data_IF_272885129677
#
_entry.id   IF_272885129677
#
_cell.length_a   1.000
_cell.length_b   1.000
_cell.length_c   1.000
_cell.angle_alpha   90.00
_cell.angle_beta   90.00
_cell.angle_gamma   90.00
#
_symmetry.space_group_name_H-M   'P 1'
#
loop_
_entity.id
_entity.type
_entity.pdbx_description
1 polymer ?
#
# COMPACT_ATOMS: atom_id res chain seq x y z
N UNK A 1 13.07 11.65 11.41
CA UNK A 1 13.36 10.24 12.22
C UNK A 1 13.49 8.96 11.36
N UNK A 2 14.05 7.94 11.25
CA UNK A 2 13.98 7.01 11.03
C UNK A 2 13.70 5.77 11.74
N UNK A 3 12.42 4.79 11.99
CA UNK A 3 11.83 3.91 12.58
C UNK A 3 11.43 2.83 11.65
N UNK A 4 11.93 1.77 11.92
CA UNK A 4 11.64 1.05 10.69
C UNK A 4 11.72 -0.70 11.48
N UNK A 5 10.52 -1.41 11.53
CA UNK A 5 10.56 -2.30 12.63
C UNK A 5 10.36 -3.84 12.24
N UNK A 6 9.59 -3.62 10.89
CA UNK A 6 9.93 -4.90 10.36
C UNK A 6 10.45 -6.09 10.28
N UNK A 7 10.64 -7.38 10.64
CA UNK A 7 11.82 -7.94 9.82
C UNK A 7 11.45 -8.40 8.64
N UNK A 8 12.61 -8.33 7.78
CA UNK A 8 11.59 -8.84 6.43
C UNK A 8 12.37 -10.39 6.09
N UNK A 9 12.10 -11.18 5.64
CA UNK A 9 12.54 -12.13 4.78
C UNK A 9 12.26 -12.21 3.41
N UNK A 10 12.85 -12.81 2.62
CA UNK A 10 12.58 -12.49 0.79
C UNK A 10 13.48 -13.75 0.14
N UNK A 11 11.99 -14.05 -0.54
CA UNK A 11 12.61 -15.62 -1.06
C UNK A 11 11.69 -16.60 -1.68
N UNK A 12 11.68 -17.71 -2.61
CA UNK A 12 10.95 -18.43 -3.11
C UNK A 12 10.77 -19.34 -1.59
N UNK A 13 9.97 -20.00 -1.03
CA UNK A 13 9.83 -20.92 -0.02
C UNK A 13 9.83 -19.94 1.37
N UNK A 14 10.48 -18.84 1.58
CA UNK A 14 10.78 -18.25 2.98
C UNK A 14 9.36 -18.66 3.84
N UNK A 15 8.46 -18.26 3.21
CA UNK A 15 7.35 -18.88 4.34
C UNK A 15 7.38 -20.44 4.75
N UNK A 16 8.50 -20.97 5.13
CA UNK A 16 8.06 -22.10 5.50
C UNK A 16 9.24 -22.09 6.88
N UNK A 17 9.39 -20.52 7.11
CA UNK A 17 10.16 -20.14 8.30
C UNK A 17 8.78 -19.54 9.23
N UNK A 18 7.45 -19.55 8.37
CA UNK A 18 6.49 -18.87 9.78
C UNK A 18 6.13 -19.59 10.67
N UNK A 19 5.96 -20.36 10.88
CA UNK A 19 5.98 -21.39 12.10
C UNK A 19 6.94 -21.40 13.02
N UNK A 20 7.91 -20.94 12.55
CA UNK A 20 9.77 -21.45 13.76
C UNK A 20 9.31 -19.64 14.52
N UNK A 21 8.90 -18.72 13.31
CA UNK A 21 8.66 -17.30 13.98
C UNK A 21 7.53 -17.20 14.76
N UNK A 22 6.64 -17.64 14.72
CA UNK A 22 5.51 -17.53 15.66
C UNK A 22 6.10 -17.98 17.31
N UNK A 23 6.96 -19.78 17.24
CA UNK A 23 7.16 -20.00 18.63
C UNK A 23 8.16 -18.99 18.90
N UNK A 24 9.22 -18.31 18.20
CA UNK A 24 10.47 -17.52 18.60
C UNK A 24 9.74 -16.06 19.43
N UNK A 25 8.30 -15.97 18.72
CA UNK A 25 7.56 -14.57 19.29
C UNK A 25 6.40 -15.74 20.63
N UNK A 26 6.81 -16.81 21.00
CA UNK A 26 5.59 -17.50 22.08
C UNK A 26 4.22 -17.99 21.37
N UNK A 27 3.95 -17.50 20.36
CA UNK A 27 2.76 -18.11 19.84
C UNK A 27 2.27 -19.42 20.25
N UNK A 28 1.28 -19.96 20.23
CA UNK A 28 0.62 -21.19 20.20
C UNK A 28 -0.45 -21.70 19.07
N UNK A 29 -1.24 -20.27 19.50
CA UNK A 29 -2.83 -20.10 18.86
C UNK A 29 -3.29 -18.90 17.49
N UNK A 30 -2.46 -19.85 16.45
CA UNK A 30 -2.46 -18.81 15.44
C UNK A 30 -4.12 -18.39 14.49
N UNK A 31 -4.25 -17.15 14.40
CA UNK A 31 -5.54 -17.01 13.44
C UNK A 31 -4.71 -16.68 12.42
N UNK A 32 -5.58 -17.42 10.97
CA UNK A 32 -4.73 -16.77 9.97
C UNK A 32 -5.94 -15.96 9.19
N UNK A 33 -5.74 -14.87 8.72
CA UNK A 33 -6.56 -14.10 8.30
C UNK A 33 -6.61 -14.10 6.45
N UNK A 34 -7.10 -13.77 5.82
CA UNK A 34 -7.18 -13.63 4.34
C UNK A 34 -8.64 -13.40 3.97
N UNK A 35 -8.23 -13.13 2.59
CA UNK A 35 -9.86 -13.29 1.62
C UNK A 35 -10.34 -14.60 0.92
N UNK A 36 -11.51 -14.68 0.87
CA UNK A 36 -11.60 -15.77 0.03
C UNK A 36 -11.66 -16.38 -1.30
N UNK A 37 -10.91 -15.09 -2.31
CA UNK A 37 -9.99 -15.56 -3.35
C UNK A 37 -8.96 -15.91 -3.29
N UNK A 38 -8.25 -16.31 -2.29
CA UNK A 38 -6.88 -16.66 -1.97
C UNK A 38 -7.09 -17.67 -1.83
N UNK A 39 -8.63 -18.25 -0.87
CA UNK A 39 -8.62 -19.48 -0.20
C UNK A 39 -9.29 -20.72 -1.82
N UNK A 40 -9.76 -19.71 -2.25
CA UNK A 40 -9.81 -20.58 -4.01
C UNK A 40 -9.01 -20.33 -4.94
N UNK A 41 -7.92 -20.06 -4.72
CA UNK A 41 -7.01 -20.13 -5.52
C UNK A 41 -5.54 -20.82 -4.95
N UNK A 42 -5.91 -21.36 -3.94
CA UNK A 42 -5.11 -22.23 -3.19
C UNK A 42 -3.81 -21.57 -2.85
N UNK A 43 -3.48 -20.55 -2.35
CA UNK A 43 -2.62 -19.95 -1.91
C UNK A 43 -2.50 -20.32 -0.39
N UNK A 44 -3.64 -19.96 -0.36
CA UNK A 44 -3.84 -19.88 2.00
C UNK A 44 -3.51 -21.37 2.07
N UNK A 45 -3.43 -22.70 1.55
CA UNK A 45 -3.71 -23.77 1.51
C UNK A 45 -1.95 -24.12 1.85
N UNK A 46 -1.42 -23.62 0.24
CA UNK A 46 0.34 -23.76 0.61
C UNK A 46 0.97 -23.11 2.52
N UNK A 47 0.26 -22.14 2.50
CA UNK A 47 0.70 -21.55 3.81
C UNK A 47 0.43 -22.64 4.89
N UNK A 48 -0.88 -23.60 4.94
CA UNK A 48 -1.63 -24.33 5.95
C UNK A 48 -0.85 -25.56 5.67
N UNK A 49 -0.72 -26.10 4.83
CA UNK A 49 0.38 -26.95 4.84
C UNK A 49 1.85 -27.10 5.51
N UNK A 50 2.28 -25.86 5.75
CA UNK A 50 3.41 -26.23 6.55
C UNK A 50 3.35 -26.25 7.67
N UNK A 51 2.46 -24.99 8.41
CA UNK A 51 1.55 -25.59 9.79
C UNK A 51 1.45 -27.17 10.22
N UNK A 52 0.50 -28.00 9.53
CA UNK A 52 0.50 -28.96 9.42
C UNK A 52 1.50 -29.86 9.52
N UNK A 53 2.56 -29.73 8.58
CA UNK A 53 3.84 -30.28 8.46
C UNK A 53 4.45 -30.42 9.94
N UNK A 54 4.73 -29.44 10.36
CA UNK A 54 5.60 -28.75 11.53
C UNK A 54 5.00 -29.30 12.57
N UNK A 55 3.39 -29.15 12.74
CA UNK A 55 3.05 -29.55 13.78
C UNK A 55 2.32 -28.37 15.07
N UNK A 56 3.13 -27.41 15.36
CA UNK A 56 3.39 -26.08 16.13
C UNK A 56 3.58 -25.18 15.15
N UNK A 57 3.32 -23.94 15.67
CA UNK A 57 2.21 -23.64 16.55
C UNK A 57 1.14 -23.88 15.87
N UNK A 58 0.04 -24.12 16.31
CA UNK A 58 -1.65 -24.22 15.67
C UNK A 58 -2.37 -22.94 14.77
N UNK A 59 -2.55 -23.38 14.09
CA UNK A 59 -3.53 -22.44 12.88
C UNK A 59 -4.84 -22.70 14.08
N UNK A 60 -5.66 -21.89 14.77
CA UNK A 60 -6.99 -22.88 15.66
C UNK A 60 -8.00 -21.91 14.75
N UNK A 61 -8.20 -20.86 13.73
CA UNK A 61 -9.09 -20.85 12.92
C UNK A 61 -8.72 -20.02 11.48
N UNK A 62 -9.09 -19.66 10.98
CA UNK A 62 -9.33 -18.85 9.32
C UNK A 62 -10.32 -18.09 9.38
N UNK A 63 -10.08 -16.44 9.20
CA UNK A 63 -11.32 -15.36 8.84
C UNK A 63 -10.99 -14.91 7.66
N UNK A 64 -11.85 -15.44 6.72
CA UNK A 64 -11.81 -15.12 5.14
C UNK A 64 -12.69 -14.35 5.16
N UNK A 65 -13.36 -13.45 5.40
CA UNK A 65 -14.47 -12.52 5.22
C UNK A 65 -13.79 -11.10 4.65
N UNK A 66 -12.67 -10.86 4.46
CA UNK A 66 -11.63 -9.82 4.13
C UNK A 66 -12.50 -9.17 2.86
N UNK A 67 -13.26 -8.16 2.69
CA UNK A 67 -13.62 -6.88 1.84
C UNK A 67 -12.54 -6.15 1.20
N UNK A 68 -12.56 -5.48 0.17
CA UNK A 68 -11.85 -4.83 -0.67
C UNK A 68 -11.79 -3.29 0.40
N UNK A 69 -10.94 -2.61 0.33
CA UNK A 69 -10.47 -1.32 0.88
C UNK A 69 -10.70 -1.63 2.39
N UNK A 70 -10.77 -2.76 2.93
CA UNK A 70 -10.47 -2.86 4.59
C UNK A 70 -11.25 -2.26 5.56
N UNK A 71 -12.60 -2.75 5.45
CA UNK A 71 -13.65 -1.65 5.57
C UNK A 71 -13.98 -2.06 7.45
N UNK A 72 -14.04 -0.99 8.02
CA UNK A 72 -13.73 -0.75 9.13
C UNK A 72 -14.70 -1.78 10.27
N UNK A 73 -16.30 -2.17 9.44
CA UNK A 73 -17.15 -3.24 10.33
C UNK A 73 -16.11 -4.33 10.22
N UNK A 74 -15.44 -4.90 9.42
CA UNK A 74 -14.98 -6.19 8.96
C UNK A 74 -13.73 -5.78 9.90
N UNK A 75 -13.08 -4.86 10.28
CA UNK A 75 -12.01 -5.17 11.27
C UNK A 75 -12.41 -5.35 12.52
N UNK A 76 -13.59 -4.61 13.00
CA UNK A 76 -14.23 -4.77 14.13
C UNK A 76 -14.98 -6.53 14.64
N UNK A 77 -15.23 -7.12 13.41
CA UNK A 77 -15.92 -8.60 13.74
C UNK A 77 -14.43 -9.32 13.60
N UNK A 78 -13.51 -9.32 12.82
CA UNK A 78 -12.27 -10.03 12.93
C UNK A 78 -11.70 -9.85 14.61
N UNK A 79 -11.49 -8.69 14.95
CA UNK A 79 -11.06 -8.42 16.24
C UNK A 79 -11.68 -9.06 17.09
N UNK A 80 -13.59 -9.20 17.06
CA UNK A 80 -13.99 -10.26 17.80
C UNK A 80 -14.05 -11.60 18.01
N UNK A 81 -14.15 -11.98 16.30
CA UNK A 81 -13.49 -13.39 16.18
C UNK A 81 -12.36 -13.74 16.85
N UNK A 82 -11.19 -13.05 16.92
CA UNK A 82 -9.68 -13.44 17.13
C UNK A 82 -9.94 -13.60 18.91
N UNK A 83 -10.41 -12.22 19.54
CA UNK A 83 -10.90 -12.76 21.24
C UNK A 83 -11.58 -14.15 21.15
N UNK A 84 -12.78 -14.59 20.64
CA UNK A 84 -13.49 -15.51 20.90
C UNK A 84 -12.17 -16.81 20.48
N UNK A 85 -11.80 -17.08 19.60
CA UNK A 85 -10.69 -18.01 19.32
C UNK A 85 -9.84 -18.11 20.10
N UNK A 86 -9.14 -16.60 20.73
CA UNK A 86 -8.19 -16.85 21.90
C UNK A 86 -7.08 -16.89 21.02
N UNK A 87 -6.83 -16.22 19.90
CA UNK A 87 -5.52 -15.75 19.40
C UNK A 87 -4.38 -15.04 19.82
N UNK A 88 -3.37 -15.95 19.66
CA UNK A 88 -2.18 -14.67 20.23
C UNK A 88 -0.97 -14.83 19.37
N UNK A 89 -1.86 -15.40 17.89
CA UNK A 89 -0.65 -14.78 17.21
C UNK A 89 -1.51 -14.28 15.48
N UNK A 90 -1.40 -13.31 14.99
CA UNK A 90 -2.01 -13.01 14.06
C UNK A 90 -1.35 -13.18 12.29
N UNK A 91 -2.08 -13.94 11.26
CA UNK A 91 -1.12 -14.25 10.55
C UNK A 91 -1.98 -13.51 9.48
N UNK A 92 -1.31 -12.52 8.73
CA UNK A 92 -2.13 -11.95 7.42
C UNK A 92 -1.39 -12.81 6.14
N UNK A 93 -2.35 -13.43 5.59
CA UNK A 93 -2.05 -13.62 4.17
C UNK A 93 -2.90 -12.78 2.99
N UNK A 94 -2.52 -12.13 2.17
CA UNK A 94 -3.01 -11.19 1.85
C UNK A 94 -2.28 -10.18 0.95
N UNK A 95 -3.39 -9.02 -0.08
CA UNK A 95 -3.08 -7.92 -0.82
C UNK A 95 -3.31 -6.70 0.42
N UNK A 96 -3.16 -5.61 0.24
CA UNK A 96 -3.34 -4.55 1.11
C UNK A 96 -4.84 -4.41 1.65
N UNK A 97 -5.71 -4.54 1.57
CA UNK A 97 -7.03 -4.56 2.12
C UNK A 97 -7.22 -5.52 3.34
N UNK A 98 -6.20 -6.91 3.34
CA UNK A 98 -5.85 -7.99 4.21
C UNK A 98 -5.22 -7.44 5.29
N UNK A 99 -4.16 -7.21 4.68
CA UNK A 99 -3.02 -6.19 5.49
C UNK A 99 -3.14 -5.61 6.51
N UNK A 100 -3.65 -4.30 5.64
CA UNK A 100 -4.52 -2.94 6.53
C UNK A 100 -5.99 -3.48 7.64
N UNK A 101 -6.35 -4.38 7.64
CA UNK A 101 -7.96 -5.15 8.29
C UNK A 101 -6.93 -5.81 9.62
N UNK A 102 -5.73 -6.70 9.17
CA UNK A 102 -4.77 -6.81 10.69
C UNK A 102 -4.27 -5.62 11.11
N UNK A 103 -3.58 -4.88 10.65
CA UNK A 103 -3.03 -3.90 11.76
C UNK A 103 -4.38 -3.26 12.46
N UNK A 104 -5.97 -2.86 11.70
CA UNK A 104 -6.88 -2.46 12.54
C UNK A 104 -6.83 -3.69 14.03
N UNK A 105 -6.97 -4.83 13.07
CA UNK A 105 -7.26 -5.60 14.47
C UNK A 105 -5.58 -5.88 15.31
N UNK A 106 -5.10 -5.61 15.19
CA UNK A 106 -4.02 -5.49 15.85
C UNK A 106 -3.76 -4.44 16.53
N UNK A 107 -4.35 -3.13 16.32
CA UNK A 107 -4.73 -2.07 17.23
C UNK A 107 -5.54 -2.49 17.95
N UNK A 108 -6.61 -2.83 17.84
CA UNK A 108 -7.85 -2.74 18.80
C UNK A 108 -7.89 -4.20 19.54
N UNK A 109 -6.91 -5.40 19.58
CA UNK A 109 -6.37 -6.06 20.46
C UNK A 109 -5.48 -5.08 21.51
N UNK A 110 -4.33 -4.85 20.95
CA UNK A 110 -3.50 -3.90 21.84
C UNK A 110 -3.84 -2.83 22.65
N UNK A 111 -4.79 -2.14 22.38
CA UNK A 111 -5.35 -0.79 23.08
C UNK A 111 -6.35 -1.36 23.58
N UNK A 112 -6.72 -2.51 23.58
CA UNK A 112 -7.88 -3.07 24.44
C UNK A 112 -9.40 -2.93 24.20
N UNK A 113 -9.57 -1.89 22.59
CA UNK A 113 -10.71 -1.21 22.26
C UNK A 113 -11.49 -2.26 21.45
N UNK A 114 -12.89 -1.90 21.13
CA UNK A 114 -13.72 -3.06 20.78
C UNK A 114 -14.42 -2.41 19.69
N UNK A 115 -14.09 -1.53 19.37
CA UNK A 115 -14.89 -0.72 17.80
C UNK A 115 -13.51 0.43 17.64
N UNK A 116 -13.37 0.45 16.02
CA UNK A 116 -12.24 0.92 15.49
C UNK A 116 -12.44 2.20 15.40
N UNK A 117 -13.72 2.87 15.48
CA UNK A 117 -14.18 4.17 15.74
C UNK A 117 -13.68 5.06 16.68
N UNK A 118 -13.30 4.23 17.81
CA UNK A 118 -12.95 4.84 19.32
C UNK A 118 -11.23 4.92 18.82
N UNK A 119 -10.68 4.93 18.07
CA UNK A 119 -9.54 4.61 17.95
C UNK A 119 -9.18 5.85 16.78
N UNK A 120 -10.25 6.00 15.94
CA UNK A 120 -10.11 6.75 14.65
C UNK A 120 -11.67 7.38 14.56
N UNK A 121 -11.34 8.66 15.74
CA UNK A 121 -12.72 9.84 15.95
C UNK A 121 -12.45 10.80 14.64
N UNK A 122 -13.38 10.60 13.82
CA UNK A 122 -13.61 11.15 12.55
C UNK A 122 -13.21 10.90 11.46
N UNK A 123 -12.42 9.22 11.43
CA UNK A 123 -12.13 8.72 9.89
C UNK A 123 -10.52 9.40 10.29
N UNK A 124 -9.92 10.05 11.30
CA UNK A 124 -8.30 10.07 11.31
C UNK A 124 -7.90 9.66 12.63
N UNK A 125 -7.10 8.60 12.02
CA UNK A 125 -6.22 7.95 13.33
C UNK A 125 -5.11 8.85 13.75
N UNK A 126 -4.57 8.69 15.00
CA UNK A 126 -3.99 9.28 16.29
C UNK A 126 -2.42 10.04 15.68
N UNK A 127 -2.85 10.90 14.67
CA UNK A 127 -1.59 11.40 14.15
C UNK A 127 -1.34 12.33 15.54
N UNK A 128 -2.06 12.44 16.11
CA UNK A 128 -1.42 13.64 17.69
C UNK A 128 -1.62 12.69 18.57
N UNK A 129 -1.14 11.52 18.78
CA UNK A 129 -0.98 10.68 19.88
C UNK A 129 0.50 10.50 20.03
N UNK A 130 0.70 10.74 21.41
CA UNK A 130 2.66 10.76 21.84
C UNK A 130 3.29 9.36 21.32
N UNK A 131 4.22 8.99 20.68
CA UNK A 131 4.83 7.43 20.50
C UNK A 131 4.11 6.36 21.32
N UNK A 132 3.29 6.11 21.05
CA UNK A 132 2.09 4.76 21.38
C UNK A 132 2.72 3.34 22.11
N UNK A 133 2.49 3.16 23.48
CA UNK A 133 3.05 2.16 24.01
C UNK A 133 2.84 0.98 22.52
N UNK A 134 3.86 -0.31 23.01
CA UNK A 134 3.95 -1.39 21.85
C UNK A 134 2.78 -1.87 22.13
N UNK A 135 1.73 -2.26 20.83
CA UNK A 135 0.56 -3.20 20.67
C UNK A 135 0.71 -4.55 21.29
N UNK A 136 1.95 -5.05 21.47
CA UNK A 136 2.21 -6.72 22.27
C UNK A 136 1.35 -7.48 21.60
N UNK A 137 0.93 -7.63 20.29
CA UNK A 137 0.08 -8.57 19.25
C UNK A 137 1.12 -8.75 18.13
N UNK A 138 1.84 -10.27 18.97
CA UNK A 138 2.54 -10.67 17.38
C UNK A 138 1.82 -10.67 15.88
N UNK A 139 2.34 -10.26 15.16
CA UNK A 139 2.21 -10.27 13.79
C UNK A 139 2.88 -10.40 12.95
N UNK A 140 2.29 -11.60 12.07
CA UNK A 140 3.62 -11.84 10.55
C UNK A 140 2.88 -11.17 9.18
N UNK A 141 2.80 -10.72 8.43
CA UNK A 141 2.80 -10.61 7.11
C UNK A 141 3.24 -11.34 6.03
N UNK A 142 2.30 -11.49 5.39
CA UNK A 142 2.70 -12.17 4.16
C UNK A 142 1.84 -11.95 2.41
N UNK A 143 2.31 -10.55 2.12
CA UNK A 143 1.92 -10.03 0.91
C UNK A 143 1.94 -10.98 -0.26
N UNK A 144 0.76 -11.01 -0.98
CA UNK A 144 0.04 -11.84 -2.29
C UNK A 144 0.30 -11.08 -3.08
N UNK A 145 0.64 -9.51 -2.74
CA UNK A 145 0.39 -8.55 -4.30
C UNK A 145 1.91 -7.50 -3.60
N UNK A 146 2.30 -6.98 -4.90
CA UNK A 146 3.58 -6.27 -4.73
C UNK A 146 2.80 -4.57 -5.21
N UNK A 147 2.65 -4.05 -4.01
CA UNK A 147 2.07 -2.44 -4.52
C UNK A 147 1.86 -1.92 -3.04
N UNK A 148 1.06 -2.02 -1.73
CA UNK A 148 0.63 -1.50 -1.01
C UNK A 148 1.67 -1.23 0.09
N UNK A 149 2.97 -2.19 0.28
CA UNK A 149 3.99 -2.96 1.04
C UNK A 149 3.33 -2.45 2.68
N UNK A 150 1.95 -2.91 2.50
CA UNK A 150 1.21 -2.92 3.86
C UNK A 150 1.83 -3.49 5.11
N UNK A 151 2.54 -4.48 4.65
CA UNK A 151 3.66 -5.82 5.90
C UNK A 151 4.26 -4.85 6.36
N UNK A 152 5.35 -3.40 5.76
CA UNK A 152 5.95 -2.99 6.36
C UNK A 152 5.63 -1.28 7.07
N UNK A 153 4.30 -0.72 6.34
CA UNK A 153 3.96 0.58 7.26
C UNK A 153 3.40 0.67 8.23
N UNK A 154 3.78 1.91 8.65
CA UNK A 154 3.05 2.36 10.35
C UNK A 154 1.34 2.57 9.95
N UNK A 155 1.10 2.86 8.84
CA UNK A 155 0.06 3.00 8.12
C UNK A 155 -1.46 2.25 8.39
N UNK A 156 -2.20 1.74 8.34
CA UNK A 156 -3.39 1.19 7.95
C UNK A 156 -4.67 2.00 7.58
N UNK A 157 -5.00 2.14 6.08
CA UNK A 157 -6.04 2.95 5.41
C UNK A 157 -7.36 1.97 5.42
N UNK A 158 -8.42 2.57 6.36
CA UNK A 158 -9.08 1.45 6.88
C UNK A 158 -11.00 2.48 5.96
N UNK A 159 -11.50 1.73 5.44
CA UNK A 159 -12.95 2.57 4.67
C UNK A 159 -14.25 2.24 5.67
N UNK A 160 -14.32 3.73 6.11
CA UNK A 160 -15.60 3.85 6.62
C UNK A 160 -17.13 4.05 5.49
N UNK A 161 -17.71 3.19 5.68
CA UNK A 161 -18.74 2.26 4.24
C UNK A 161 -20.10 3.52 4.90
N UNK A 162 -20.45 3.89 5.95
CA UNK A 162 -21.10 5.69 6.70
C UNK A 162 -21.06 6.89 6.07
N UNK A 163 -19.60 6.90 5.81
CA UNK A 163 -19.11 8.40 6.05
C UNK A 163 -18.54 8.81 4.62
N UNK A 164 -18.38 7.40 3.47
CA UNK A 164 -17.78 6.61 2.29
C UNK A 164 -16.26 7.86 1.93
N UNK A 165 -15.51 7.97 2.98
CA UNK A 165 -13.98 8.21 3.21
C UNK A 165 -13.05 7.02 3.61
N UNK A 166 -11.88 6.60 3.42
CA UNK A 166 -10.69 6.54 3.35
C UNK A 166 -10.20 6.95 4.59
N UNK A 167 -9.85 6.48 6.01
CA UNK A 167 -9.22 6.76 6.70
C UNK A 167 -8.04 6.52 7.14
N UNK A 168 -6.36 6.91 7.20
CA UNK A 168 -5.76 6.48 8.12
C UNK A 168 -5.90 6.19 9.45
N UNK A 169 -5.03 4.99 10.24
CA UNK A 169 -4.88 4.45 11.13
C UNK A 169 -3.14 4.96 11.34
N UNK A 170 -2.67 5.64 12.45
CA UNK A 170 -1.71 5.53 11.96
C UNK A 170 -1.07 5.29 13.23
N UNK A 171 -0.01 4.48 13.90
CA UNK A 171 0.84 3.87 14.90
C UNK A 171 2.17 3.40 14.53
N UNK A 172 3.00 3.49 15.50
CA UNK A 172 4.40 3.05 15.16
C UNK A 172 4.02 1.39 15.53
N UNK A 173 3.80 1.17 16.29
CA UNK A 173 3.58 -0.41 15.93
C UNK A 173 2.44 -1.19 15.56
N UNK A 174 2.20 -0.59 14.40
CA UNK A 174 1.30 -1.50 13.18
C UNK A 174 2.09 -1.85 11.78
N UNK A 175 3.56 -2.08 11.97
CA UNK A 175 3.97 -2.53 11.05
C UNK A 175 3.91 -4.60 11.72
N UNK A 176 3.85 -5.27 10.69
CA UNK A 176 4.09 -6.65 11.36
C UNK A 176 5.57 -6.82 12.06
N UNK A 177 5.64 -7.73 12.80
CA UNK A 177 6.56 -7.78 13.16
C UNK A 177 7.97 -8.60 12.52
N UNK A 178 7.33 -9.42 11.33
CA UNK A 178 8.13 -9.89 10.16
C UNK A 178 6.79 -9.85 9.10
N UNK A 179 7.57 -9.92 8.34
CA UNK A 179 7.20 -9.27 6.98
C UNK A 179 7.71 -10.73 5.99
N UNK A 180 7.08 -12.04 5.18
CA UNK A 180 7.28 -12.38 4.56
C UNK A 180 7.44 -12.51 2.99
N UNK A 181 7.80 -11.77 2.46
CA UNK A 181 7.77 -11.54 0.65
C UNK A 181 8.32 -12.79 -0.39
N UNK A 182 7.41 -13.74 -0.39
CA UNK A 182 7.13 -15.34 -0.63
C UNK A 182 6.95 -14.88 -2.32
N UNK A 183 7.71 -14.57 -3.51
CA UNK A 183 7.30 -14.68 -4.86
C UNK A 183 6.16 -15.65 -5.13
N UNK A 184 6.23 -16.64 -4.62
CA UNK A 184 6.12 -18.12 -5.41
C UNK A 184 4.34 -17.85 -4.42
N UNK A 185 3.95 -16.88 -3.83
CA UNK A 185 2.68 -16.94 -3.42
C UNK A 185 1.87 -15.15 -4.05
N UNK A 186 2.32 -14.80 -5.48
CA UNK A 186 2.24 -13.86 -6.06
C UNK A 186 2.66 -14.86 -7.56
N UNK A 187 2.74 -15.91 -7.79
CA UNK A 187 2.14 -16.29 -9.04
C UNK A 187 1.26 -16.44 -10.07
N UNK A 188 0.04 -16.35 -9.13
CA UNK A 188 -1.38 -16.53 -9.82
C UNK A 188 -2.12 -14.89 -10.25
N UNK A 189 -1.40 -13.91 -9.52
CA UNK A 189 -1.81 -12.85 -9.38
C UNK A 189 -2.19 -11.79 -10.95
N UNK A 190 -3.19 -11.99 -11.52
CA UNK A 190 -3.93 -11.27 -13.00
C UNK A 190 -2.81 -10.18 -13.44
N UNK A 191 -2.67 -10.12 -14.32
CA UNK A 191 -1.53 -9.15 -15.78
C UNK A 191 -2.32 -7.58 -14.88
N UNK A 192 -3.58 -6.98 -15.27
CA UNK A 192 -4.08 -6.47 -15.01
C UNK A 192 -3.93 -5.65 -12.71
N UNK A 193 -4.07 -6.46 -12.33
CA UNK A 193 -4.08 -6.55 -10.54
C UNK A 193 -2.14 -6.11 -10.47
N UNK A 194 -0.93 -7.30 -11.26
CA UNK A 194 -0.35 -7.19 -11.34
C UNK A 194 0.58 -5.60 -11.65
N UNK A 195 -0.15 -5.03 -12.56
CA UNK A 195 0.14 -3.60 -12.76
C UNK A 195 -0.60 -2.72 -12.25
N UNK A 196 -1.72 -2.43 -11.99
CA UNK A 196 -2.13 -1.57 -10.92
C UNK A 196 -1.31 -1.69 -8.97
N UNK A 197 -0.94 -3.09 -8.70
CA UNK A 197 -0.63 -2.60 -7.70
C UNK A 197 1.58 -2.09 -7.72
N UNK A 198 1.36 -2.61 -8.92
CA UNK A 198 3.22 -2.30 -9.21
C UNK A 198 3.31 -0.53 -9.56
N UNK A 199 1.80 -0.03 -10.41
CA UNK A 199 2.20 1.42 -9.93
C UNK A 199 1.85 2.09 -8.69
N UNK A 200 1.14 1.53 -7.68
CA UNK A 200 1.06 1.84 -6.64
C UNK A 200 2.09 1.86 -5.58
N UNK A 201 2.78 0.71 -5.68
CA UNK A 201 4.19 1.30 -5.72
C UNK A 201 5.07 2.26 -6.16
N UNK A 202 5.32 2.43 -7.23
CA UNK A 202 5.51 3.45 -7.85
C UNK A 202 5.22 5.00 -7.49
N UNK A 203 4.37 5.03 -7.14
CA UNK A 203 3.62 6.27 -6.53
C UNK A 203 4.27 6.42 -5.13
N UNK A 204 3.80 5.48 -4.11
CA UNK A 204 4.57 5.58 -3.08
C UNK A 204 6.49 6.00 -2.81
N UNK A 205 7.19 5.23 -4.41
CA UNK A 205 8.31 5.92 -4.50
C UNK A 205 8.78 7.47 -4.88
N UNK A 206 7.42 7.91 -5.99
CA UNK A 206 7.66 8.87 -6.56
C UNK A 206 7.38 10.32 -5.69
N UNK A 207 6.46 9.54 -4.67
CA UNK A 207 6.14 10.86 -3.61
C UNK A 207 7.18 11.45 -2.51
N UNK A 208 7.59 10.02 -2.19
CA UNK A 208 8.78 9.96 -0.90
C UNK A 208 9.90 10.62 -1.96
N UNK A 209 10.29 10.99 -2.97
CA UNK A 209 11.14 11.30 -3.19
C UNK A 209 10.68 12.95 -3.53
N UNK A 210 9.76 13.33 -3.55
CA UNK A 210 9.34 14.82 -3.91
C UNK A 210 8.80 15.33 -2.44
N UNK A 211 8.75 14.23 -1.44
CA UNK A 211 8.14 14.98 -0.05
C UNK A 211 8.79 15.96 0.43
N UNK A 212 8.90 17.03 1.10
CA UNK A 212 9.43 18.26 1.61
C UNK A 212 10.67 17.62 2.87
N UNK A 213 10.02 16.33 3.62
CA UNK A 213 10.55 15.31 4.29
C UNK A 213 11.46 14.51 3.88
N UNK A 214 11.97 14.41 2.51
CA UNK A 214 13.19 13.38 1.72
C UNK A 214 14.67 13.58 2.34
N UNK A 215 15.56 12.40 2.13
CA UNK A 215 16.49 12.69 2.28
C UNK A 215 17.41 11.71 2.03
N UNK A 216 19.18 11.64 2.12
CA UNK A 216 19.55 10.28 1.21
C UNK A 216 19.28 9.53 1.61
N UNK A 217 19.08 8.77 2.63
CA UNK A 217 17.97 7.30 3.04
C UNK A 217 16.81 7.00 2.61
N UNK A 218 15.72 7.96 2.26
CA UNK A 218 14.56 7.94 1.27
C UNK A 218 14.77 7.66 -0.31
N UNK A 219 15.96 9.00 -0.68
CA UNK A 219 16.22 8.68 -2.00
C UNK A 219 16.83 7.67 -2.33
N UNK A 220 17.73 6.89 -1.59
CA UNK A 220 18.37 5.72 -2.12
C UNK A 220 17.23 4.27 -2.01
N UNK A 221 16.28 4.46 -1.45
CA UNK A 221 15.27 3.68 -1.33
C UNK A 221 14.61 3.50 -2.42
N UNK A 222 13.91 4.82 -2.85
CA UNK A 222 12.90 5.39 -3.46
C UNK A 222 13.57 5.33 -4.82
N UNK A 223 14.69 5.60 -5.29
CA UNK A 223 15.23 5.75 -6.59
C UNK A 223 15.35 4.31 -6.82
N UNK A 224 16.16 3.36 -6.16
CA UNK A 224 16.22 1.87 -6.23
C UNK A 224 14.66 0.82 -6.39
N UNK A 225 13.65 1.51 -5.94
CA UNK A 225 12.64 0.83 -6.26
C UNK A 225 11.71 1.55 -7.47
N UNK A 226 12.08 2.49 -8.18
CA UNK A 226 11.77 2.57 -9.37
C UNK A 226 12.30 2.51 -10.16
N UNK A 227 13.99 2.25 -10.07
CA UNK A 227 14.20 1.47 -10.96
C UNK A 227 14.00 0.17 -11.14
N UNK A 228 13.91 -0.64 -9.76
CA UNK A 228 13.13 -2.41 -10.28
C UNK A 228 11.69 -1.75 -10.81
N UNK A 229 11.10 -0.91 -10.34
CA UNK A 229 9.41 -0.88 -10.50
C UNK A 229 9.63 -0.77 -12.42
N UNK A 230 10.41 -0.18 -13.17
CA UNK A 230 10.30 0.19 -14.53
C UNK A 230 11.25 -0.93 -14.94
N UNK A 231 12.12 -1.87 -14.90
CA UNK A 231 12.49 -2.66 -15.10
C UNK A 231 11.84 -4.14 -15.10
N UNK A 232 10.90 -4.53 -13.67
CA UNK A 232 10.64 -5.74 -14.01
C UNK A 232 8.99 -5.32 -13.68
N UNK A 233 8.46 -4.73 -13.41
CA UNK A 233 7.00 -4.63 -13.69
C UNK A 233 6.04 -4.81 -15.12
N UNK A 234 7.13 -4.58 -16.30
CA UNK A 234 7.12 -4.77 -17.52
C UNK A 234 6.69 -6.51 -17.86
N UNK A 235 7.82 -7.28 -17.35
CA UNK A 235 8.01 -8.34 -17.40
C UNK A 235 7.01 -9.25 -16.39
N UNK A 236 6.66 -8.81 -15.14
CA UNK A 236 5.50 -9.66 -14.68
C UNK A 236 4.14 -9.32 -14.64
N UNK A 237 4.12 -8.02 -15.81
CA UNK A 237 2.66 -8.06 -16.10
C UNK A 237 2.38 -9.06 -17.52
N UNK A 238 4.12 -9.14 -18.72
CA UNK A 238 3.64 -10.00 -19.45
C UNK A 238 3.55 -11.32 -19.05
N UNK A 239 4.86 -12.15 -18.10
CA UNK A 239 4.96 -12.70 -17.51
C UNK A 239 4.59 -13.43 -15.67
N UNK A 240 3.72 -13.46 -15.50
CA UNK A 240 2.88 -13.46 -14.43
C UNK A 240 3.82 -14.88 -13.50
N UNK A 241 4.61 -15.56 -14.04
CA UNK A 241 5.45 -16.72 -13.43
C UNK A 241 6.81 -16.50 -13.57
N UNK A 242 7.25 -15.61 -13.90
CA UNK A 242 8.32 -14.90 -14.20
C UNK A 242 8.81 -15.04 -12.53
N UNK A 243 9.47 -15.73 -11.99
CA UNK A 243 10.01 -15.63 -10.33
C UNK A 243 10.74 -14.36 -10.21
N UNK A 244 12.07 -14.69 -10.83
CA UNK A 244 12.85 -13.42 -10.57
C UNK A 244 12.19 -11.85 -10.39
N UNK A 245 11.34 -11.28 -11.54
CA UNK A 245 10.57 -10.39 -11.65
C UNK A 245 9.17 -10.57 -10.56
N UNK A 246 8.83 -11.38 -9.69
CA UNK A 246 7.90 -11.13 -8.81
C UNK A 246 8.66 -10.69 -7.50
N UNK A 247 9.78 -11.68 -7.30
CA UNK A 247 10.97 -11.45 -6.57
C UNK A 247 11.21 -9.65 -6.16
N UNK A 248 11.59 -8.73 -7.60
CA UNK A 248 11.98 -7.87 -7.51
C UNK A 248 11.19 -7.04 -7.30
N UNK A 249 9.51 -7.18 -7.35
CA UNK A 249 8.32 -6.26 -7.66
C UNK A 249 8.11 -6.51 -5.91
N UNK A 250 8.61 -7.33 -5.34
CA UNK A 250 7.66 -7.04 -3.98
C UNK A 250 8.83 -6.77 -2.88
N UNK A 251 10.61 -6.35 -3.64
CA UNK A 251 11.00 -5.95 -2.94
C UNK A 251 11.35 -4.74 -3.21
N UNK A 252 10.90 -4.01 -4.06
CA UNK A 252 10.47 -2.88 -5.01
C UNK A 252 8.99 -2.19 -3.90
N UNK A 253 8.00 -3.09 -3.93
CA UNK A 253 7.05 -2.51 -3.21
C UNK A 253 7.86 -1.95 -1.53
N UNK A 254 8.23 -3.33 -1.20
CA UNK A 254 8.69 -3.04 0.10
C UNK A 254 9.40 -1.88 0.99
N UNK A 255 10.80 -1.54 -0.40
CA UNK A 255 10.90 -0.36 -0.66
C UNK A 255 10.62 0.82 -0.63
N UNK A 256 9.52 0.98 -1.58
CA UNK A 256 8.92 1.85 -1.87
C UNK A 256 7.89 2.50 -0.46
N UNK A 257 7.31 1.35 -0.07
CA UNK A 257 6.67 1.82 1.30
C UNK A 257 7.56 2.60 2.34
N UNK A 258 8.74 1.67 2.62
CA UNK A 258 9.52 1.93 3.51
C UNK A 258 9.78 3.73 3.71
N UNK A 259 10.96 4.04 2.09
CA UNK A 259 11.07 5.36 2.12
C UNK A 259 9.55 6.78 2.32
N UNK A 260 8.59 5.92 2.19
CA UNK A 260 7.40 6.82 1.55
C UNK A 260 6.70 7.36 2.82
N UNK A 261 6.83 6.12 3.91
CA UNK A 261 5.92 6.12 5.48
C UNK A 261 7.22 7.29 6.35
N UNK A 262 8.41 7.24 5.46
CA UNK A 262 9.70 8.16 6.41
C UNK A 262 9.71 9.67 5.67
N UNK A 263 9.15 9.41 4.57
CA UNK A 263 9.30 11.24 4.06
C UNK A 263 8.12 11.99 4.40
N UNK A 264 7.74 12.15 5.91
CA UNK A 264 6.87 13.18 5.90
C UNK A 264 5.00 12.73 5.39
N UNK A 265 3.95 13.67 5.71
CA UNK A 265 2.51 13.43 5.11
C UNK A 265 2.18 14.08 4.21
N UNK A 266 2.76 13.92 3.28
CA UNK A 266 2.32 14.84 2.08
C UNK A 266 2.23 14.22 0.58
N UNK A 267 1.05 14.13 0.20
CA UNK A 267 0.85 12.99 -0.63
C UNK A 267 -0.25 13.23 -1.90
N UNK A 268 0.26 13.98 -2.91
CA UNK A 268 -0.68 14.77 -3.59
C UNK A 268 -1.09 13.22 -4.89
N UNK A 269 -0.68 12.42 -5.08
CA UNK A 269 -1.14 11.74 -5.80
C UNK A 269 -2.28 10.43 -5.13
N UNK A 270 -1.76 10.25 -3.75
CA UNK A 270 -2.41 9.51 -2.83
C UNK A 270 -4.13 10.22 -2.52
N UNK A 271 -3.64 11.64 -2.39
CA UNK A 271 -4.95 12.60 -1.73
C UNK A 271 -5.74 12.36 -2.82
N UNK A 272 -5.85 12.47 -4.43
CA UNK A 272 -6.40 12.46 -5.09
C UNK A 272 -7.37 10.94 -5.51
N UNK A 273 -6.17 10.39 -5.56
CA UNK A 273 -6.96 8.69 -5.69
C UNK A 273 -7.65 8.03 -4.54
N UNK A 274 -7.37 8.65 -3.14
CA UNK A 274 -8.39 8.33 -2.23
C UNK A 274 -10.19 8.89 -2.40
N UNK A 275 -9.57 10.28 -2.92
CA UNK A 275 -10.89 10.55 -3.23
C UNK A 275 -12.01 10.03 -4.42
N UNK A 276 -10.92 9.75 -5.38
CA UNK A 276 -11.57 9.28 -6.32
C UNK A 276 -11.94 7.42 -6.14
N UNK A 277 -11.44 6.86 -5.51
CA UNK A 277 -11.62 5.29 -4.85
C UNK A 277 -12.61 5.50 -3.44
N UNK A 278 -12.65 7.05 -3.11
CA UNK A 278 -13.74 7.01 -1.91
C UNK A 278 -15.23 7.18 -2.78
N UNK A 279 -15.31 7.88 -4.00
CA UNK A 279 -16.54 8.54 -4.49
C UNK A 279 -17.17 7.58 -5.85
N UNK A 280 -15.91 6.92 -6.33
CA UNK A 280 -16.26 5.95 -7.91
C UNK A 280 -15.98 4.84 -7.63
N UNK A 281 -15.38 4.10 -6.79
CA UNK A 281 -14.82 2.97 -6.17
C UNK A 281 -13.97 2.21 -7.04
N UNK A 282 -13.48 3.23 -7.75
CA UNK A 282 -12.03 2.91 -8.95
C UNK A 282 -11.17 2.34 -7.55
N UNK A 283 -10.64 0.75 -7.99
CA UNK A 283 -9.53 0.44 -7.31
C UNK A 283 -8.54 0.59 -6.99
N UNK A 284 -7.88 1.15 -5.75
CA UNK A 284 -6.89 2.23 -5.74
C UNK A 284 -5.22 2.25 -6.52
N UNK A 285 -5.00 1.10 -6.68
CA UNK A 285 -3.83 0.86 -7.76
C UNK A 285 -4.04 1.36 -9.18
N UNK A 286 -4.96 1.02 -9.68
CA UNK A 286 -5.62 1.60 -11.00
C UNK A 286 -5.81 3.66 -10.76
N UNK A 287 -6.35 3.81 -9.56
CA UNK A 287 -5.92 5.27 -9.67
C UNK A 287 -4.74 5.81 -9.57
N UNK A 288 -3.98 5.21 -8.91
CA UNK A 288 -2.71 5.51 -8.59
C UNK A 288 -1.39 5.46 -9.98
N UNK A 289 -1.98 4.61 -11.11
CA UNK A 289 -1.55 4.27 -12.30
C UNK A 289 -1.95 5.62 -13.35
N UNK A 290 -3.32 5.85 -12.95
CA UNK A 290 -3.74 6.98 -14.00
C UNK A 290 -3.29 8.36 -13.42
N UNK A 291 -3.05 8.57 -12.02
CA UNK A 291 -2.85 9.81 -11.44
C UNK A 291 -1.43 10.17 -11.71
N UNK A 292 -0.31 9.44 -11.22
CA UNK A 292 1.34 9.52 -11.32
C UNK A 292 1.71 10.58 -12.17
N UNK A 293 1.80 10.47 -13.50
CA UNK A 293 2.03 11.30 -14.79
C UNK A 293 1.06 12.23 -14.33
N UNK A 294 -0.18 12.58 -14.89
CA UNK A 294 -0.82 13.46 -14.51
C UNK A 294 -0.91 14.76 -13.26
N UNK A 295 -0.48 14.31 -12.15
CA UNK A 295 0.10 15.12 -10.87
C UNK A 295 1.33 16.05 -11.42
N UNK A 296 2.27 15.00 -11.96
CA UNK A 296 3.50 15.82 -12.41
C UNK A 296 3.73 16.50 -13.72
N UNK A 297 2.50 17.01 -14.44
CA UNK A 297 2.19 17.55 -15.63
C UNK A 297 1.30 18.58 -15.06
N UNK A 298 0.11 18.45 -14.02
CA UNK A 298 -0.65 19.41 -13.52
C UNK A 298 0.48 20.13 -12.16
N UNK A 299 1.07 19.50 -11.29
CA UNK A 299 1.61 20.42 -10.51
C UNK A 299 3.44 20.24 -10.48
N UNK A 300 3.84 20.58 -11.75
CA UNK A 300 5.40 20.48 -11.41
C UNK A 300 6.06 20.93 -10.75
N UNK A 301 5.55 22.09 -9.81
CA UNK A 301 6.19 22.77 -8.88
C UNK A 301 6.59 21.87 -7.53
N UNK A 302 5.72 20.76 -7.49
CA UNK A 302 6.23 19.99 -6.30
C UNK A 302 7.45 19.53 -6.79
N UNK A 303 7.84 18.83 -7.55
CA UNK A 303 8.71 17.98 -8.13
C UNK A 303 10.13 18.74 -8.58
N UNK A 304 9.99 19.99 -8.57
CA UNK A 304 11.30 20.68 -8.85
C UNK A 304 11.92 20.48 -7.46
N UNK A 305 11.90 20.42 -6.53
CA UNK A 305 13.07 20.68 -5.66
C UNK A 305 14.15 19.17 -5.67
N UNK A 306 14.06 18.35 -6.30
CA UNK A 306 14.14 16.94 -6.32
C UNK A 306 14.47 16.58 -7.22
N UNK A 307 14.21 17.29 -8.66
CA UNK A 307 14.23 16.77 -10.31
C UNK A 307 14.98 16.02 -10.64
N UNK A 308 16.47 16.46 -9.83
CA UNK A 308 17.37 15.80 -10.97
C UNK A 308 17.25 14.15 -10.22
N UNK A 309 17.04 13.91 -9.03
CA UNK A 309 16.76 12.38 -7.92
C UNK A 309 15.89 11.78 -8.85
N UNK A 310 14.95 12.40 -9.23
CA UNK A 310 13.75 11.98 -9.64
C UNK A 310 13.88 11.63 -11.66
N UNK A 311 14.93 12.68 -12.21
CA UNK A 311 15.12 12.10 -13.28
C UNK A 311 16.23 10.79 -13.18
N UNK A 312 17.28 10.86 -12.73
CA UNK A 312 17.65 9.62 -12.22
C UNK A 312 17.13 8.67 -12.14
N UNK A 313 15.83 8.36 -11.09
CA UNK A 313 15.27 7.34 -11.14
C UNK A 313 14.73 6.86 -12.22
N UNK A 314 14.38 7.61 -12.62
CA UNK A 314 13.90 7.00 -14.04
C UNK A 314 14.23 6.76 -15.46
N UNK A 315 16.10 6.95 -14.98
CA UNK A 315 17.16 6.77 -16.29
C UNK A 315 16.73 8.18 -16.99
N UNK A 316 16.21 9.24 -17.03
CA UNK A 316 16.60 10.17 -17.91
C UNK A 316 17.66 10.70 -18.12
N UNK A 317 18.35 10.89 -19.44
CA UNK A 317 19.69 11.82 -19.76
C UNK A 317 19.42 13.31 -19.35
N UNK A 318 19.84 14.00 -18.36
CA UNK A 318 19.77 15.63 -17.91
C UNK A 318 20.28 16.53 -18.30
N UNK A 319 21.53 15.95 -19.30
CA UNK A 319 22.45 16.53 -19.85
C UNK A 319 22.03 18.35 -20.83
N UNK A 320 22.05 19.51 -20.01
CA UNK A 320 21.00 20.55 -20.22
C UNK A 320 19.67 21.19 -20.43
N UNK A 321 19.11 19.61 -19.55
CA UNK A 321 17.91 20.46 -19.35
C UNK A 321 17.72 21.16 -17.97
N UNK A 322 16.51 22.00 -18.28
CA UNK A 322 16.08 22.48 -16.81
C UNK A 322 15.40 21.56 -15.73
N UNK A 323 15.01 21.97 -14.72
CA UNK A 323 14.18 20.88 -13.92
C UNK A 323 12.91 20.85 -14.11
N UNK A 324 12.33 22.05 -14.95
CA UNK A 324 11.01 21.49 -15.35
C UNK A 324 10.90 20.73 -16.43
N UNK A 325 12.14 20.38 -17.35
CA UNK A 325 12.12 20.01 -18.21
C UNK A 325 12.44 18.30 -17.95
N UNK A 326 13.17 18.07 -16.88
CA UNK A 326 13.40 16.85 -15.84
C UNK A 326 12.09 16.33 -15.56
N UNK A 327 11.55 16.98 -15.06
CA UNK A 327 9.82 17.08 -14.65
C UNK A 327 9.10 15.99 -15.10
N UNK A 328 9.05 16.91 -16.22
CA UNK A 328 7.99 16.06 -17.77
C UNK A 328 8.67 15.51 -18.62
N UNK A 329 9.94 15.09 -18.79
CA UNK A 329 10.94 14.02 -19.28
C UNK A 329 10.73 12.18 -18.24
N UNK A 330 10.62 12.94 -16.69
CA UNK A 330 10.08 11.99 -15.99
C UNK A 330 8.59 11.49 -16.17
N UNK A 331 7.88 12.07 -16.17
CA UNK A 331 6.92 12.06 -16.38
C UNK A 331 6.04 11.27 -18.21
N UNK A 332 7.07 11.42 -18.56
CA UNK A 332 6.67 10.43 -20.08
C UNK A 332 7.51 8.90 -20.11
N UNK A 333 8.37 8.91 -19.13
CA UNK A 333 8.87 7.78 -18.74
C UNK A 333 7.75 6.88 -18.08
N UNK A 334 7.15 7.84 -16.91
CA UNK A 334 5.78 7.06 -16.69
C UNK A 334 4.69 6.96 -17.36
N UNK A 335 4.27 7.19 -18.48
CA UNK A 335 3.46 7.50 -19.57
C UNK A 335 3.99 6.16 -19.87
N UNK A 336 5.27 5.63 -20.81
CA UNK A 336 6.11 4.95 -21.58
C UNK A 336 5.50 3.48 -20.51
N UNK A 337 5.85 3.63 -19.42
CA UNK A 337 5.48 2.42 -18.53
C UNK A 337 4.02 2.04 -18.65
N UNK A 338 3.05 2.80 -18.55
CA UNK A 338 1.30 2.75 -18.26
C UNK A 338 1.12 2.05 -19.35
N UNK A 339 2.24 2.55 -20.96
CA UNK A 339 1.72 2.01 -22.38
C UNK A 339 2.32 0.26 -22.14
N UNK A 340 3.20 -0.15 -21.74
CA UNK A 340 3.96 -1.35 -21.52
C UNK A 340 2.98 -1.89 -21.01
N UNK A 341 2.62 -1.66 -19.83
CA UNK A 341 1.84 -2.39 -18.57
C UNK A 341 0.17 -2.54 -18.77
N UNK A 342 0.02 -1.96 -20.29
CA UNK A 342 -1.27 -2.12 -20.56
C UNK A 342 -2.55 -0.95 -19.82
N UNK A 343 -1.35 -0.24 -19.28
CA UNK A 343 -2.59 0.77 -18.18
C UNK A 343 -3.42 2.35 -19.26
N UNK A 344 -4.25 2.05 -18.45
CA UNK A 344 -5.35 3.22 -19.35
C UNK A 344 -4.70 5.15 -19.25
N UNK A 345 -4.88 5.50 -20.02
CA UNK A 345 -3.98 7.33 -19.64
C UNK A 345 -5.22 8.00 -19.08
N UNK A 346 -6.32 7.66 -19.07
CA UNK A 346 -7.74 8.10 -18.38
C UNK A 346 -8.68 7.06 -17.81
N UNK A 347 -9.45 7.65 -16.58
CA UNK A 347 -10.51 6.81 -16.41
C UNK A 347 -11.30 6.20 -18.00
N UNK A 348 -11.98 5.25 -16.89
CA UNK A 348 -12.67 5.05 -18.53
C UNK A 348 -14.52 6.51 -17.39
N UNK A 349 -15.05 6.49 -16.89
CA UNK A 349 -15.79 7.14 -15.81
C UNK A 349 -15.92 8.68 -16.46
N UNK A 350 -16.89 9.01 -16.98
CA UNK A 350 -17.07 10.27 -17.33
C UNK A 350 -17.75 10.98 -16.20
N UNK A 351 -17.42 12.42 -15.91
CA UNK A 351 -17.94 13.03 -15.35
C UNK A 351 -18.93 14.70 -15.54
N UNK A 352 -19.70 14.48 -15.38
CA UNK A 352 -20.58 15.83 -15.83
C UNK A 352 -20.26 17.21 -14.62
N UNK A 353 -20.79 18.51 -14.99
CA UNK A 353 -20.39 19.29 -14.02
C UNK A 353 -20.65 19.32 -12.34
N UNK A 354 -21.75 18.82 -11.97
CA UNK A 354 -22.05 18.45 -10.81
C UNK A 354 -20.93 17.82 -10.56
N UNK A 355 -21.10 16.20 -11.03
CA UNK A 355 -19.78 15.31 -10.36
C UNK A 355 -18.48 15.62 -10.37
N UNK A 356 -17.79 16.76 -11.22
CA UNK A 356 -16.71 17.23 -11.27
C UNK A 356 -16.91 18.49 -10.09
N UNK A 357 -17.91 18.90 -9.54
CA UNK A 357 -17.80 19.71 -8.08
C UNK A 357 -17.78 18.61 -7.25
N UNK A 358 -17.94 17.62 -6.87
CA UNK A 358 -18.46 16.53 -5.81
C UNK A 358 -17.47 16.16 -5.97
N UNK A 359 -16.32 15.88 -6.99
CA UNK A 359 -14.91 15.31 -6.66
C UNK A 359 -14.14 16.31 -6.29
N UNK A 360 -14.24 17.42 -6.63
CA UNK A 360 -13.50 18.54 -6.51
C UNK A 360 -13.50 18.82 -4.75
N UNK A 361 -14.60 18.95 -4.34
CA UNK A 361 -14.67 18.63 -2.66
C UNK A 361 -14.29 17.87 -2.30
N UNK A 362 -14.37 16.28 -2.71
CA UNK A 362 -13.67 15.33 -2.03
C UNK A 362 -12.76 15.06 -1.77
N UNK A 363 -11.54 15.78 -3.28
CA UNK A 363 -9.98 15.88 -3.10
C UNK A 363 -9.62 16.74 -1.83
N UNK A 364 -10.59 17.78 -1.77
CA UNK A 364 -10.07 19.30 -1.30
C UNK A 364 -10.04 19.01 0.43
N UNK A 365 -10.89 17.80 0.50
CA UNK A 365 -11.74 17.52 1.80
C UNK A 365 -11.03 15.97 2.39
N UNK A 366 -10.08 15.43 1.67
CA UNK A 366 -9.59 14.24 1.99
C UNK A 366 -8.49 14.39 2.48
N UNK A 367 -8.47 12.95 3.58
CA UNK A 367 -7.67 13.41 5.12
C UNK A 367 -6.23 13.45 4.34
N UNK A 368 -5.97 12.54 3.27
CA UNK A 368 -4.35 12.44 2.89
C UNK A 368 -3.86 13.66 2.64
N UNK A 369 -4.64 14.64 2.08
CA UNK A 369 -4.42 16.30 1.73
C UNK A 369 -4.41 17.16 2.50
N UNK A 370 -4.95 16.89 4.10
CA UNK A 370 -5.45 17.57 5.24
C UNK A 370 -4.03 18.63 5.99
N UNK A 371 -3.03 17.92 5.56
CA UNK A 371 -1.40 18.75 6.54
C UNK A 371 -1.18 19.46 5.19
N UNK A 372 -1.07 19.30 3.57
CA UNK A 372 -0.79 20.02 2.49
C UNK A 372 -1.59 19.96 1.43
N UNK A 373 -2.81 20.51 1.66
CA UNK A 373 -3.89 20.94 0.70
C UNK A 373 -3.60 21.12 -0.75
N UNK A 374 -4.06 20.28 -1.97
CA UNK A 374 -3.45 20.92 -3.56
C UNK A 374 -4.45 22.47 -3.38
N UNK A 375 -3.60 22.79 -4.32
CA UNK A 375 -3.99 24.19 -5.27
C UNK A 375 -5.57 23.71 -5.55
N UNK A 376 -6.65 24.92 -5.73
CA UNK A 376 -7.78 24.67 -6.49
C UNK A 376 -7.58 24.41 -7.97
N UNK A 377 -6.78 25.26 -8.48
CA UNK A 377 -6.34 24.75 -10.12
C UNK A 377 -5.55 23.36 -10.57
N UNK A 378 -5.02 22.81 -9.27
CA UNK A 378 -4.36 21.84 -9.44
C UNK A 378 -5.28 20.69 -9.47
N UNK A 379 -6.59 20.68 -8.34
CA UNK A 379 -7.66 19.92 -8.53
C UNK A 379 -8.17 19.77 -9.65
N UNK A 380 -8.76 21.00 -9.96
CA UNK A 380 -9.45 21.24 -11.19
C UNK A 380 -8.82 20.41 -12.57
N UNK A 381 -7.42 20.76 -12.28
CA UNK A 381 -6.55 20.45 -13.31
C UNK A 381 -6.66 19.04 -13.58
N UNK A 382 -6.11 17.92 -12.30
CA UNK A 382 -6.49 16.82 -12.54
C UNK A 382 -7.86 16.27 -12.83
N UNK A 383 -8.70 16.62 -11.99
CA UNK A 383 -9.98 15.85 -13.08
C UNK A 383 -10.29 16.12 -13.90
N UNK A 384 -9.95 17.56 -14.53
CA UNK A 384 -10.10 17.38 -16.29
C UNK A 384 -9.09 16.85 -16.95
N UNK A 385 -7.64 16.25 -16.85
CA UNK A 385 -6.85 15.42 -17.36
C UNK A 385 -7.24 14.11 -17.04
N UNK A 386 -7.64 13.45 -16.09
CA UNK A 386 -8.05 12.39 -15.38
C UNK A 386 -9.30 11.46 -16.07
N UNK A 387 -9.87 12.69 -16.33
CA UNK A 387 -11.95 11.85 -16.82
C UNK A 387 -12.03 12.41 -18.07
N UNK A 388 -12.94 11.48 -19.05
CA UNK A 388 -12.99 11.55 -20.18
C UNK A 388 -13.85 12.79 -20.44
#
# INVERSE_FOLDING_TARGET
>A
MWDYRSIVEVGSGCRTFIPQRFMDMGCKRIGLITDEGLIQAGVVDQVKDIFAAQGKPKIVGIYDRIEPDAVMRVVNDCARWCREMAVDGLLAVGGGSVLDTVKGVKALLGMGEVDIKEIMPGNIGPYMRPMGKPLNVPHIAVPTTAGTGSESSPIAVLYNEEAKIKGDLLHPYLPADYAFLDPDLTLGLPPKMTADTGFDALSHAVEAISSPGTNCMIDALSVQAIKLICRYLPVAVADGRNLEARTKMLVASNMAIMSFAMSGLFYPIHNVAHAVGGQLRIPHGEANAVLIPILMEQYPKHYLSNAEVLADAFGVNTEGMTKEEMVTASAQKVRELQQKCGVQPKFAESLDEEKKEIMFWAIKYDPAGLFYPLPDEVIRGCIAAAFA
#
